data_IF_969536328542
#
_entry.id   IF_969536328542
#
_cell.length_a   1.000
_cell.length_b   1.000
_cell.length_c   1.000
_cell.angle_alpha   90.00
_cell.angle_beta   90.00
_cell.angle_gamma   90.00
#
_symmetry.space_group_name_H-M   'P 1'
#
loop_
_entity.id
_entity.type
_entity.pdbx_description
1 polymer ?
#
# COMPACT_ATOMS: atom_id res chain seq x y z
N UNK A 1 -49.26 -7.38 -36.12
CA UNK A 1 -48.24 -6.26 -36.85
C UNK A 1 -47.02 -5.39 -36.25
N UNK A 2 -45.88 -6.24 -36.83
CA UNK A 2 -44.77 -5.43 -36.10
C UNK A 2 -44.73 -4.15 -37.13
N UNK A 3 -44.66 -2.94 -36.56
CA UNK A 3 -44.12 -1.72 -36.76
C UNK A 3 -42.18 -1.71 -37.09
N UNK A 4 -41.66 -1.12 -38.25
CA UNK A 4 -40.67 -1.75 -38.59
C UNK A 4 -40.13 -0.51 -38.41
N UNK A 5 -39.48 -0.18 -37.67
CA UNK A 5 -38.87 0.83 -36.83
C UNK A 5 -37.86 1.35 -37.64
N UNK A 6 -37.82 2.21 -38.59
CA UNK A 6 -36.51 2.37 -39.53
C UNK A 6 -35.46 3.63 -39.05
N UNK A 7 -34.51 2.88 -37.92
CA UNK A 7 -33.17 3.66 -37.77
C UNK A 7 -32.43 4.50 -38.29
N UNK A 8 -32.10 5.37 -38.15
CA UNK A 8 -30.98 5.99 -39.30
C UNK A 8 -29.51 5.11 -38.86
N UNK A 9 -29.33 5.32 -39.87
CA UNK A 9 -27.74 4.20 -40.39
C UNK A 9 -26.92 4.86 -39.05
N UNK A 10 -27.03 5.89 -38.84
CA UNK A 10 -25.59 6.63 -37.82
C UNK A 10 -25.94 6.28 -36.48
N UNK A 11 -27.45 5.98 -36.33
CA UNK A 11 -27.93 5.54 -35.08
C UNK A 11 -27.17 3.68 -35.04
N UNK A 12 -27.11 3.10 -36.06
CA UNK A 12 -26.82 1.34 -35.88
C UNK A 12 -25.21 1.50 -35.99
N UNK A 13 -24.74 2.23 -36.58
CA UNK A 13 -22.94 2.10 -36.20
C UNK A 13 -22.69 2.61 -34.61
N UNK A 14 -23.39 3.70 -33.67
CA UNK A 14 -23.50 4.00 -32.46
C UNK A 14 -23.61 2.41 -31.74
N UNK A 15 -24.84 2.05 -32.08
CA UNK A 15 -25.19 0.67 -31.50
C UNK A 15 -23.66 -0.09 -31.61
N UNK A 16 -23.18 -0.62 -32.67
CA UNK A 16 -22.11 -1.04 -33.34
C UNK A 16 -21.12 -0.77 -32.42
N UNK A 17 -20.29 0.37 -32.68
CA UNK A 17 -19.68 0.72 -31.46
C UNK A 17 -19.65 0.74 -30.20
N UNK A 18 -21.05 0.80 -29.56
CA UNK A 18 -21.27 0.67 -28.31
C UNK A 18 -20.94 -0.48 -27.69
N UNK A 19 -21.47 -1.85 -28.40
CA UNK A 19 -21.79 -2.97 -28.26
C UNK A 19 -19.95 -3.52 -28.54
N UNK A 20 -19.36 -3.12 -29.53
CA UNK A 20 -17.72 -3.29 -29.33
C UNK A 20 -17.05 -3.07 -28.29
N UNK A 21 -17.58 -1.86 -27.99
CA UNK A 21 -16.78 -1.38 -26.79
C UNK A 21 -16.79 -2.22 -25.16
N UNK A 22 -18.20 -2.40 -25.49
CA UNK A 22 -18.71 -3.47 -24.43
C UNK A 22 -18.26 -4.84 -24.56
N UNK A 23 -18.20 -5.38 -25.58
CA UNK A 23 -17.39 -6.81 -26.30
C UNK A 23 -15.77 -6.62 -25.38
N UNK A 24 -15.08 -5.53 -25.78
CA UNK A 24 -13.95 -5.31 -25.70
C UNK A 24 -13.74 -5.14 -23.81
N UNK A 25 -14.56 -4.29 -23.12
CA UNK A 25 -14.51 -4.00 -22.47
C UNK A 25 -14.72 -5.89 -21.36
N UNK A 26 -15.42 -6.64 -21.42
CA UNK A 26 -16.07 -7.86 -20.85
C UNK A 26 -14.89 -8.34 -21.05
N UNK A 27 -14.11 -9.07 -22.64
CA UNK A 27 -13.02 -9.91 -22.77
C UNK A 27 -11.40 -9.01 -22.70
N UNK A 28 -10.87 -8.14 -22.70
CA UNK A 28 -10.35 -7.86 -22.79
C UNK A 28 -9.58 -7.11 -21.48
N UNK A 29 -10.83 -6.41 -20.37
CA UNK A 29 -10.54 -6.23 -18.89
C UNK A 29 -9.71 -7.81 -18.10
N UNK A 30 -10.54 -8.63 -18.39
CA UNK A 30 -10.26 -9.69 -17.53
C UNK A 30 -8.68 -10.45 -18.17
N UNK A 31 -8.78 -10.34 -19.38
CA UNK A 31 -7.61 -11.19 -19.75
C UNK A 31 -6.51 -10.33 -19.52
N UNK A 32 -5.97 -8.79 -19.69
CA UNK A 32 -4.96 -8.23 -19.44
C UNK A 32 -5.37 -7.75 -17.87
N UNK A 33 -6.09 -7.93 -17.31
CA UNK A 33 -6.00 -8.03 -15.73
C UNK A 33 -5.29 -9.57 -14.95
N UNK A 34 -5.82 -10.57 -15.60
CA UNK A 34 -5.06 -11.49 -15.24
C UNK A 34 -3.32 -11.64 -15.90
N UNK A 35 -3.07 -11.50 -17.38
CA UNK A 35 -1.66 -11.56 -17.52
C UNK A 35 -0.86 -10.43 -16.43
N UNK A 36 -1.45 -9.27 -16.46
CA UNK A 36 -0.50 -8.00 -15.29
C UNK A 36 -0.65 -8.60 -13.74
N UNK A 37 -1.48 -9.56 -13.33
CA UNK A 37 -1.33 -10.21 -12.19
C UNK A 37 -0.55 -11.19 -12.39
N UNK A 38 -0.57 -12.10 -12.79
CA UNK A 38 0.39 -13.31 -13.73
C UNK A 38 1.63 -12.52 -13.54
N UNK A 39 2.18 -11.79 -14.20
CA UNK A 39 3.42 -10.87 -14.08
C UNK A 39 3.98 -10.58 -13.40
N UNK A 40 3.10 -9.73 -12.50
CA UNK A 40 3.19 -9.05 -10.79
C UNK A 40 4.10 -10.37 -10.41
N UNK A 41 3.10 -11.58 -10.00
CA UNK A 41 3.62 -12.93 -9.20
C UNK A 41 4.68 -13.27 -9.79
N UNK A 42 5.37 -13.60 -11.28
CA UNK A 42 6.34 -14.10 -11.36
C UNK A 42 7.49 -12.56 -10.75
N UNK A 43 7.20 -11.58 -10.87
CA UNK A 43 8.09 -10.61 -10.00
C UNK A 43 8.42 -10.71 -8.90
N UNK A 44 7.47 -11.25 -8.00
CA UNK A 44 7.78 -11.20 -6.96
C UNK A 44 7.96 -12.36 -6.39
N UNK A 45 7.99 -13.68 -7.08
CA UNK A 45 8.68 -14.95 -7.09
C UNK A 45 10.45 -14.96 -7.21
N UNK A 46 10.35 -14.16 -8.38
CA UNK A 46 12.35 -13.69 -8.75
C UNK A 46 13.26 -12.86 -7.88
N UNK A 47 12.03 -11.99 -6.73
CA UNK A 47 12.70 -11.24 -6.12
C UNK A 47 13.25 -11.60 -4.65
N UNK A 48 11.95 -12.17 -4.27
CA UNK A 48 11.59 -13.36 -2.67
C UNK A 48 12.87 -14.57 -3.28
N UNK A 49 13.36 -14.81 -4.54
CA UNK A 49 14.45 -15.83 -4.56
C UNK A 49 15.76 -14.95 -4.36
N UNK A 50 15.89 -13.76 -3.77
CA UNK A 50 17.10 -13.02 -3.82
C UNK A 50 16.93 -12.61 -2.46
N UNK A 51 15.88 -12.28 -2.05
CA UNK A 51 15.81 -11.59 -0.16
C UNK A 51 16.38 -12.44 0.90
N UNK A 52 16.20 -11.95 1.88
CA UNK A 52 16.90 -12.99 3.05
C UNK A 52 15.58 -12.63 3.67
N UNK A 53 14.74 -11.88 3.57
CA UNK A 53 13.20 -12.06 4.00
C UNK A 53 12.54 -12.26 3.02
N UNK A 54 11.35 -12.95 2.23
CA UNK A 54 10.15 -13.07 1.47
C UNK A 54 9.58 -11.84 1.71
N UNK A 55 8.87 -11.16 0.86
CA UNK A 55 8.00 -10.08 0.73
C UNK A 55 6.47 -10.67 1.62
N UNK A 56 6.18 -10.14 2.85
CA UNK A 56 5.23 -11.19 3.07
C UNK A 56 3.88 -10.72 2.61
N UNK A 57 3.28 -12.09 2.71
CA UNK A 57 1.84 -12.03 1.83
C UNK A 57 1.11 -10.72 2.33
N UNK A 58 1.06 -10.49 3.90
CA UNK A 58 0.06 -9.13 4.13
C UNK A 58 0.60 -7.91 3.35
N UNK A 59 1.90 -7.86 2.74
CA UNK A 59 2.30 -6.54 2.01
C UNK A 59 1.73 -6.87 0.88
N UNK A 60 1.36 -7.87 -0.11
CA UNK A 60 1.02 -7.92 -0.94
C UNK A 60 -0.36 -8.12 -1.53
N UNK A 61 -0.86 -8.19 -0.17
CA UNK A 61 -2.72 -8.09 -0.73
C UNK A 61 -3.32 -7.10 -0.94
N UNK A 62 -4.59 -7.14 -1.66
CA UNK A 62 -4.78 -5.70 -2.25
C UNK A 62 -5.28 -4.82 -1.00
N UNK A 63 -5.19 -3.76 -1.23
CA UNK A 63 -5.41 -2.48 -0.69
C UNK A 63 -7.03 -2.16 0.24
N UNK A 64 -7.26 -2.80 -1.12
CA UNK A 64 -9.48 -2.84 -0.62
C UNK A 64 -9.72 -3.92 0.25
N UNK A 65 -8.88 -4.92 -0.02
CA UNK A 65 -8.99 -6.26 1.08
C UNK A 65 -8.70 -5.72 2.87
N UNK A 66 -7.44 -5.19 2.34
CA UNK A 66 -6.43 -5.06 3.42
C UNK A 66 -7.26 -3.11 4.19
N UNK A 67 -8.05 -2.65 3.55
CA UNK A 67 -8.87 -1.37 4.17
C UNK A 67 -10.44 -1.84 4.58
N UNK A 68 -11.22 -2.80 4.00
CA UNK A 68 -11.75 -3.71 4.46
C UNK A 68 -11.21 -4.50 6.25
N UNK A 69 -10.04 -5.54 5.66
CA UNK A 69 -9.83 -6.13 6.95
C UNK A 69 -9.61 -5.20 8.39
N UNK A 70 -8.98 -3.81 7.59
CA UNK A 70 -8.79 -2.60 9.17
C UNK A 70 -10.35 -2.12 9.56
N UNK A 71 -11.06 -1.82 8.92
CA UNK A 71 -12.04 -1.31 9.14
C UNK A 71 -13.03 -2.02 9.98
N UNK A 72 -12.84 -3.41 9.60
CA UNK A 72 -14.08 -4.47 10.55
C UNK A 72 -13.21 -5.69 11.39
N UNK A 73 -11.94 -4.93 11.68
CA UNK A 73 -11.36 -5.61 12.77
C UNK A 73 -11.90 -5.33 14.48
N UNK A 74 -11.90 -6.68 14.98
CA UNK A 74 -12.27 -6.31 16.47
C UNK A 74 -12.30 -5.01 17.05
N UNK A 75 -10.50 -4.58 17.40
CA UNK A 75 -10.67 -4.00 18.31
C UNK A 75 -10.63 -2.24 17.36
N UNK A 76 -10.47 -2.36 16.34
CA UNK A 76 -11.25 -1.07 15.49
C UNK A 76 -12.55 -1.04 15.77
N UNK A 77 -13.11 -2.12 15.82
CA UNK A 77 -14.86 -1.67 15.84
C UNK A 77 -15.49 -1.83 17.23
N UNK A 78 -14.48 -2.17 18.61
CA UNK A 78 -14.98 -1.40 19.72
C UNK A 78 -14.48 -0.25 19.66
N UNK A 79 -13.27 0.18 19.41
CA UNK A 79 -12.77 1.80 19.07
C UNK A 79 -13.76 2.53 18.55
N UNK A 80 -14.82 2.28 17.44
CA UNK A 80 -15.63 2.75 17.04
C UNK A 80 -16.73 2.75 18.19
N UNK A 81 -17.41 1.73 18.39
CA UNK A 81 -18.59 2.15 19.52
C UNK A 81 -17.76 2.70 20.92
N UNK A 82 -16.64 2.80 21.06
CA UNK A 82 -16.20 3.67 22.37
C UNK A 82 -16.46 5.18 22.40
N UNK A 83 -15.58 5.61 21.13
CA UNK A 83 -15.69 6.89 19.68
C UNK A 83 -16.97 7.37 19.85
N UNK A 84 -17.99 6.58 19.55
CA UNK A 84 -19.36 7.27 19.06
C UNK A 84 -19.81 7.44 20.28
N UNK A 85 -20.04 6.65 21.29
CA UNK A 85 -20.29 7.03 22.84
C UNK A 85 -20.32 8.04 22.93
N UNK A 86 -18.80 8.43 23.75
CA UNK A 86 -17.81 9.64 23.44
C UNK A 86 -18.23 11.20 22.95
N UNK A 87 -18.51 10.92 21.87
CA UNK A 87 -18.58 12.07 21.00
C UNK A 87 -20.23 12.61 20.86
N UNK A 88 -20.81 11.25 20.81
CA UNK A 88 -22.64 11.51 21.07
C UNK A 88 -22.62 11.21 19.48
N UNK A 89 -22.61 10.93 18.69
CA UNK A 89 -22.88 10.18 17.35
C UNK A 89 -23.03 8.89 17.01
N UNK A 90 -23.88 8.02 15.91
CA UNK A 90 -24.52 7.08 15.57
C UNK A 90 -23.05 6.77 15.56
N UNK A 91 -23.09 4.83 15.25
CA UNK A 91 -21.68 4.04 14.99
C UNK A 91 -21.55 3.80 13.85
N UNK A 92 -22.62 4.20 13.03
CA UNK A 92 -22.65 4.07 11.74
C UNK A 92 -21.66 5.36 10.89
N UNK A 93 -21.52 6.62 11.32
CA UNK A 93 -20.90 7.81 11.50
C UNK A 93 -19.32 7.66 12.01
N UNK A 94 -19.21 7.09 12.91
CA UNK A 94 -17.69 6.65 13.63
C UNK A 94 -17.26 5.34 12.70
N UNK A 95 -17.88 4.67 12.16
CA UNK A 95 -17.58 3.47 11.29
C UNK A 95 -17.00 3.86 9.87
N UNK A 96 -17.73 5.28 9.12
CA UNK A 96 -17.41 5.59 7.92
C UNK A 96 -16.20 6.47 8.45
N UNK A 97 -16.49 6.99 9.25
CA UNK A 97 -14.60 7.81 9.60
C UNK A 97 -13.43 6.91 9.89
N UNK A 98 -13.85 5.32 10.60
CA UNK A 98 -12.20 4.84 10.75
C UNK A 98 -12.59 3.97 9.53
N UNK A 99 -13.29 4.00 8.04
CA UNK A 99 -12.94 3.73 7.18
C UNK A 99 -12.42 4.24 6.22
N UNK A 100 -12.47 5.62 6.44
CA UNK A 100 -11.55 7.13 5.47
C UNK A 100 -10.10 7.35 6.48
N UNK A 101 -10.09 6.63 7.20
CA UNK A 101 -9.06 6.48 8.49
C UNK A 101 -7.89 5.45 7.78
N UNK A 102 -8.69 4.16 7.71
CA UNK A 102 -8.24 3.04 6.80
C UNK A 102 -7.45 3.34 5.65
N UNK A 103 -8.24 3.71 4.80
CA UNK A 103 -8.34 4.60 3.57
C UNK A 103 -7.12 5.03 3.47
N UNK A 104 -6.68 6.19 4.26
CA UNK A 104 -5.74 6.96 4.61
C UNK A 104 -4.22 6.27 4.65
N UNK A 105 -4.43 5.32 6.09
CA UNK A 105 -3.14 4.75 6.32
C UNK A 105 -2.89 3.61 5.15
N UNK A 106 -3.76 2.43 5.04
CA UNK A 106 -3.46 1.44 4.13
C UNK A 106 -2.74 2.11 3.04
N UNK A 107 -1.50 1.47 2.29
CA UNK A 107 -0.38 1.34 1.37
C UNK A 107 -1.19 0.74 0.03
N UNK A 108 -0.43 1.01 -1.01
CA UNK A 108 -0.43 0.61 -2.36
C UNK A 108 0.48 -0.32 -2.59
N UNK A 109 1.32 -1.12 -1.89
CA UNK A 109 2.52 -1.87 -2.44
C UNK A 109 2.62 -2.38 -3.84
N UNK A 110 3.13 -2.32 -4.26
CA UNK A 110 3.71 -2.69 -6.00
C UNK A 110 5.20 -3.26 -5.51
N UNK A 111 5.75 -4.44 -5.73
CA UNK A 111 7.36 -5.28 -5.67
C UNK A 111 7.56 -4.24 -6.72
N UNK A 112 7.02 -4.39 -8.01
CA UNK A 112 7.57 -3.60 -9.46
C UNK A 112 7.93 -2.29 -9.21
N UNK A 113 7.52 -1.49 -8.54
CA UNK A 113 7.74 -0.26 -8.15
C UNK A 113 8.97 0.12 -7.45
N UNK A 114 8.58 -1.02 -6.28
CA UNK A 114 9.70 -0.79 -4.90
C UNK A 114 11.19 -1.20 -5.53
N UNK A 115 11.40 -2.56 -5.76
CA UNK A 115 12.57 -3.16 -6.42
C UNK A 115 13.10 -2.46 -8.00
N UNK A 116 12.39 -2.29 -9.08
CA UNK A 116 12.27 -1.99 -10.22
C UNK A 116 12.76 -0.15 -9.94
N UNK A 117 12.17 0.54 -9.23
CA UNK A 117 12.76 2.03 -9.18
C UNK A 117 12.99 2.56 -7.90
N UNK A 118 12.00 2.28 -6.67
CA UNK A 118 12.52 2.76 -5.35
C UNK A 118 13.69 2.59 -4.92
N UNK A 119 14.28 1.71 -5.31
CA UNK A 119 15.55 0.82 -4.59
C UNK A 119 16.93 1.36 -5.63
N UNK A 120 16.54 1.52 -6.70
CA UNK A 120 17.81 1.99 -7.39
C UNK A 120 17.65 3.58 -7.63
N UNK A 121 16.47 4.09 -7.04
CA UNK A 121 16.38 6.10 -6.75
C UNK A 121 18.08 6.06 -5.47
N UNK A 122 17.50 5.01 -4.83
CA UNK A 122 17.91 5.32 -3.11
C UNK A 122 19.13 4.73 -3.42
N UNK A 123 19.68 3.83 -3.78
CA UNK A 123 20.93 3.73 -4.19
C UNK A 123 21.72 4.98 -5.11
N UNK A 124 21.05 5.58 -6.25
CA UNK A 124 21.66 6.14 -6.95
C UNK A 124 21.88 7.89 -6.07
N UNK A 125 20.84 8.27 -5.38
CA UNK A 125 20.70 8.93 -4.41
C UNK A 125 21.91 8.99 -3.39
N UNK A 126 22.07 7.87 -2.87
CA UNK A 126 22.30 7.38 -1.35
C UNK A 126 24.36 7.87 -1.89
N UNK A 127 24.40 7.16 -3.39
CA UNK A 127 25.74 6.80 -4.02
C UNK A 127 26.25 8.68 -4.36
N UNK A 128 25.30 8.97 -5.13
CA UNK A 128 25.54 10.67 -5.58
C UNK A 128 25.60 11.58 -4.53
N UNK A 129 24.47 11.71 -3.55
CA UNK A 129 24.68 13.08 -2.60
C UNK A 129 25.29 12.49 -1.16
N UNK A 130 25.34 11.46 -0.88
CA UNK A 130 26.15 10.88 0.42
C UNK A 130 27.05 9.71 0.20
N UNK A 131 28.08 9.87 1.40
CA UNK A 131 29.25 8.90 1.24
C UNK A 131 28.67 8.28 2.52
N UNK A 132 27.97 7.20 2.08
CA UNK A 132 27.12 5.73 3.06
C UNK A 132 28.44 5.18 3.38
N UNK A 133 28.46 4.96 5.04
CA UNK A 133 29.79 4.39 5.33
C UNK A 133 28.69 3.38 6.80
N UNK A 134 29.13 2.12 6.56
CA UNK A 134 28.36 1.05 7.07
C UNK A 134 29.53 0.68 8.21
N UNK A 135 28.93 1.15 9.20
CA UNK A 135 29.85 0.35 10.88
C UNK A 135 29.78 -1.26 10.76
N UNK A 136 29.82 -1.52 12.21
CA UNK A 136 29.65 -3.03 11.98
C UNK A 136 28.17 -3.30 12.29
N UNK A 137 27.98 -4.52 10.98
CA UNK A 137 26.19 -5.06 11.30
C UNK A 137 26.32 -6.23 11.84
N UNK A 138 26.13 -6.74 12.87
CA UNK A 138 25.45 -7.84 13.20
C UNK A 138 24.57 -8.60 13.06
N UNK A 139 24.25 -8.74 11.36
CA UNK A 139 22.83 -9.44 10.87
C UNK A 139 22.93 -10.92 11.27
N UNK A 140 23.99 -11.85 11.54
CA UNK A 140 24.23 -13.10 11.90
C UNK A 140 22.95 -13.78 13.25
N UNK A 141 23.17 -12.33 13.83
CA UNK A 141 22.04 -13.19 15.07
C UNK A 141 20.50 -12.43 15.18
N UNK A 142 20.37 -11.91 13.74
CA UNK A 142 18.66 -12.09 13.76
C UNK A 142 17.95 -12.75 13.52
N UNK A 143 16.86 -14.04 13.91
CA UNK A 143 16.11 -14.66 13.65
C UNK A 143 15.68 -14.33 12.33
N UNK A 144 15.70 -15.41 11.23
CA UNK A 144 15.20 -15.36 9.74
C UNK A 144 13.24 -15.01 10.23
N UNK A 145 12.83 -15.86 11.33
CA UNK A 145 11.63 -15.65 11.51
C UNK A 145 10.87 -14.25 12.12
N UNK A 146 12.04 -13.39 12.93
CA UNK A 146 11.67 -12.39 13.60
C UNK A 146 11.21 -10.82 12.44
N UNK A 147 10.14 -10.72 13.01
CA UNK A 147 9.98 -9.04 12.63
C UNK A 147 10.90 -8.26 12.65
N UNK A 148 11.51 -7.72 11.40
CA UNK A 148 12.45 -6.55 12.02
C UNK A 148 11.82 -5.36 11.61
N UNK A 149 12.09 -4.35 12.97
CA UNK A 149 11.87 -2.64 13.22
C UNK A 149 12.79 -2.26 13.58
N UNK A 150 13.29 -1.19 12.20
CA UNK A 150 14.35 -0.27 11.99
C UNK A 150 14.02 0.98 12.95
N UNK A 151 14.87 1.43 14.01
CA UNK A 151 14.44 2.50 14.87
C UNK A 151 16.09 3.36 14.14
N UNK A 152 15.63 5.13 14.18
CA UNK A 152 16.40 5.37 13.03
C UNK A 152 16.18 7.22 14.18
N UNK A 153 17.26 7.51 14.29
CA UNK A 153 16.97 9.32 14.68
C UNK A 153 16.60 10.00 13.48
N UNK A 154 15.32 9.77 13.13
CA UNK A 154 15.52 10.64 11.68
C UNK A 154 15.18 12.87 11.99
N UNK A 155 16.29 12.83 11.17
CA UNK A 155 16.25 13.88 11.18
C UNK A 155 16.15 14.63 9.23
N UNK A 156 15.97 13.95 8.88
CA UNK A 156 15.79 14.09 7.46
C UNK A 156 14.72 13.38 6.13
N UNK A 157 14.22 13.73 5.88
CA UNK A 157 13.26 13.04 4.94
C UNK A 157 13.98 11.85 4.15
N UNK A 158 15.72 12.05 3.66
CA UNK A 158 16.46 11.06 3.31
C UNK A 158 16.78 9.57 3.96
N UNK A 159 16.23 9.83 5.41
CA UNK A 159 16.54 8.89 6.10
C UNK A 159 15.95 7.66 5.62
N UNK A 160 14.53 7.97 5.06
CA UNK A 160 13.52 6.74 4.52
C UNK A 160 14.23 6.19 2.99
N UNK A 161 15.43 6.84 2.21
CA UNK A 161 15.97 6.56 1.08
C UNK A 161 17.11 6.11 1.24
N UNK A 162 17.51 5.89 2.70
CA UNK A 162 19.23 5.67 3.04
C UNK A 162 18.50 4.36 3.86
N UNK A 163 17.51 4.02 4.62
CA UNK A 163 17.06 2.80 5.32
C UNK A 163 16.68 1.78 3.86
N UNK A 164 15.94 2.51 2.88
CA UNK A 164 15.68 1.35 2.05
C UNK A 164 16.57 0.75 1.18
N UNK A 165 17.82 1.74 1.10
CA UNK A 165 19.25 1.22 0.33
C UNK A 165 19.73 0.39 0.93
N UNK A 166 19.81 0.07 2.94
CA UNK A 166 20.50 -0.84 3.63
C UNK A 166 19.67 -1.74 3.68
N UNK A 167 18.15 -1.43 3.35
CA UNK A 167 17.15 -3.16 3.72
C UNK A 167 17.28 -3.59 1.84
N UNK A 168 17.67 -2.88 1.01
CA UNK A 168 17.29 -3.85 -0.07
C UNK A 168 17.27 -5.14 -0.79
N UNK A 169 18.70 -5.63 -0.20
CA UNK A 169 18.85 -6.89 -0.03
C UNK A 169 18.05 -7.86 0.68
N UNK A 170 17.85 -7.13 1.86
CA UNK A 170 17.16 -8.21 3.28
C UNK A 170 15.76 -8.01 2.77
N UNK A 171 14.92 -6.96 2.37
CA UNK A 171 13.85 -7.16 2.82
C UNK A 171 12.82 -6.24 2.16
N UNK A 172 11.46 -6.04 2.00
CA UNK A 172 10.85 -4.81 1.48
C UNK A 172 10.87 -4.28 2.84
N UNK A 173 10.65 -2.85 3.16
CA UNK A 173 10.27 -1.96 3.93
C UNK A 173 8.91 -1.20 4.04
N UNK A 174 8.32 -1.19 5.03
CA UNK A 174 6.92 -0.30 5.16
C UNK A 174 7.85 1.00 6.22
N UNK A 175 7.41 1.63 5.93
CA UNK A 175 7.73 2.73 6.88
C UNK A 175 6.45 4.09 6.91
N UNK A 176 6.75 4.55 8.07
CA UNK A 176 5.25 6.10 8.25
C UNK A 176 5.88 7.42 7.78
N UNK A 177 5.22 8.14 6.77
CA UNK A 177 5.53 8.88 6.10
C UNK A 177 4.65 10.15 6.56
N UNK A 178 4.77 11.55 6.99
CA UNK A 178 4.13 12.42 7.37
C UNK A 178 3.82 13.13 6.26
N UNK A 179 2.45 13.85 6.42
CA UNK A 179 1.36 15.18 5.35
C UNK A 179 2.17 15.41 4.77
N UNK A 180 3.42 15.55 4.68
CA UNK A 180 4.64 16.66 3.60
C UNK A 180 4.34 15.82 2.56
N UNK A 181 4.22 14.12 2.29
CA UNK A 181 4.62 14.06 1.29
C UNK A 181 2.92 13.20 0.49
N UNK A 182 1.80 14.19 0.95
CA UNK A 182 0.62 13.74 0.42
C UNK A 182 -0.21 14.78 -1.09
N UNK A 183 1.40 15.62 -1.19
CA UNK A 183 1.57 15.96 -2.73
C UNK A 183 1.32 14.65 -3.91
N UNK A 184 0.61 15.03 -5.02
CA UNK A 184 0.35 14.30 -6.08
C UNK A 184 1.44 14.95 -7.20
N UNK A 185 2.14 14.21 -7.58
CA UNK A 185 2.47 12.72 -8.25
C UNK A 185 2.85 11.39 -7.06
N UNK A 186 3.59 12.79 -6.04
CA UNK A 186 4.57 11.88 -4.94
C UNK A 186 3.60 11.27 -4.26
N UNK A 187 2.99 11.34 -3.47
CA UNK A 187 1.98 10.82 -2.97
C UNK A 187 1.19 8.78 -3.18
N UNK A 188 1.12 8.83 -4.88
CA UNK A 188 1.13 7.76 -5.33
C UNK A 188 2.10 7.04 -5.09
N UNK A 189 3.64 7.87 -5.78
CA UNK A 189 5.22 6.94 -5.60
C UNK A 189 5.05 6.04 -4.53
N UNK A 190 5.31 7.22 -3.27
CA UNK A 190 5.34 7.11 -1.73
C UNK A 190 4.51 5.95 -1.64
N UNK A 191 3.26 5.84 -1.58
CA UNK A 191 2.04 4.45 -1.28
C UNK A 191 2.44 3.48 -2.32
N UNK A 192 3.17 3.58 -3.49
CA UNK A 192 3.23 2.76 -3.83
C UNK A 192 4.91 1.67 -3.57
N UNK A 193 5.70 2.19 -3.22
CA UNK A 193 6.89 1.85 -2.02
C UNK A 193 6.90 1.23 -0.85
N UNK A 194 5.53 1.06 -0.51
CA UNK A 194 4.86 0.53 0.77
C UNK A 194 4.74 1.28 1.83
N UNK A 195 4.51 2.92 2.01
CA UNK A 195 4.37 3.79 2.89
C UNK A 195 3.13 3.75 3.15
N UNK A 196 2.99 4.32 4.42
CA UNK A 196 1.75 4.60 5.04
C UNK A 196 1.86 5.96 5.69
N UNK A 197 0.87 6.52 5.50
CA UNK A 197 0.66 8.21 5.84
C UNK A 197 0.17 8.33 7.27
N UNK A 198 1.00 9.03 7.95
CA UNK A 198 0.63 9.58 9.61
C UNK A 198 -0.01 10.72 9.50
N UNK A 199 -0.89 11.05 10.30
CA UNK A 199 -0.96 12.72 11.06
C UNK A 199 0.18 12.78 12.11
N UNK A 200 1.30 13.29 11.75
CA UNK A 200 1.59 13.24 13.13
C UNK A 200 1.33 13.96 14.26
N UNK A 201 -0.09 14.98 14.11
CA UNK A 201 -0.41 15.84 15.41
C UNK A 201 -1.99 15.33 15.79
N UNK A 202 -2.51 14.82 15.08
CA UNK A 202 -3.67 13.87 15.32
C UNK A 202 -4.08 14.03 16.86
N UNK A 203 -4.92 14.24 17.28
CA UNK A 203 -5.54 14.38 18.79
C UNK A 203 -6.66 13.12 18.61
N UNK A 204 -7.38 12.57 17.75
CA UNK A 204 -8.67 12.03 17.31
C UNK A 204 -8.25 11.06 17.61
N UNK A 205 -9.03 10.19 18.56
CA UNK A 205 -9.01 8.79 19.62
C UNK A 205 -8.90 7.36 18.29
N UNK A 206 -9.84 7.84 18.05
CA UNK A 206 -10.10 6.88 16.68
C UNK A 206 -8.94 6.43 15.92
N UNK A 207 -8.82 7.89 14.99
CA UNK A 207 -7.44 7.89 14.27
C UNK A 207 -6.11 7.04 14.62
N UNK A 208 -6.15 7.35 16.11
CA UNK A 208 -4.81 6.63 16.73
C UNK A 208 -4.86 5.16 16.82
N UNK A 209 -6.21 4.54 17.27
CA UNK A 209 -6.42 3.09 17.48
C UNK A 209 -6.44 2.91 16.37
N UNK A 210 -6.97 2.83 14.83
CA UNK A 210 -7.37 2.73 13.53
C UNK A 210 -5.46 2.47 12.75
N UNK A 211 -4.77 3.46 13.39
CA UNK A 211 -3.28 3.41 12.73
C UNK A 211 -2.35 2.59 13.86
N UNK A 212 -2.70 2.42 15.22
CA UNK A 212 -2.23 1.24 16.34
C UNK A 212 -1.99 0.52 15.84
N UNK A 213 -3.86 -0.34 15.38
CA UNK A 213 -4.11 -1.79 15.11
C UNK A 213 -3.80 -1.89 13.77
N UNK A 214 -3.17 -1.22 12.46
CA UNK A 214 -2.39 -1.19 11.37
C UNK A 214 -1.04 -1.58 11.18
N UNK A 215 -0.29 -0.57 12.01
CA UNK A 215 0.96 -1.25 12.71
C UNK A 215 1.08 -2.36 12.89
N UNK A 216 0.23 -2.94 14.11
CA UNK A 216 -0.14 -4.09 15.39
C UNK A 216 0.00 -5.28 13.64
N UNK A 217 -1.23 -5.03 13.31
CA UNK A 217 -1.20 -6.11 12.24
C UNK A 217 0.26 -6.69 11.01
N UNK A 218 0.58 -5.48 11.04
CA UNK A 218 1.61 -5.25 10.22
C UNK A 218 2.75 -6.18 10.89
N UNK A 219 3.42 -5.78 11.81
CA UNK A 219 3.65 -6.47 12.75
C UNK A 219 3.45 -7.99 13.24
N UNK A 220 2.87 -8.16 13.78
CA UNK A 220 2.28 -9.48 13.48
C UNK A 220 2.04 -10.66 12.14
N UNK A 221 1.85 -9.73 11.01
CA UNK A 221 2.59 -10.47 9.65
C UNK A 221 3.39 -10.52 9.30
N UNK A 222 5.04 -10.49 10.24
CA UNK A 222 6.29 -10.44 9.82
C UNK A 222 7.12 -9.02 8.82
N UNK A 223 5.79 -8.24 8.75
CA UNK A 223 6.20 -7.19 7.64
C UNK A 223 7.20 -6.12 8.22
N UNK A 224 8.54 -6.27 7.95
CA UNK A 224 9.69 -4.98 8.10
C UNK A 224 9.33 -3.72 8.11
N UNK A 225 9.75 -3.17 9.41
CA UNK A 225 9.08 -1.48 9.35
C UNK A 225 10.19 -0.52 9.73
N UNK A 226 9.95 0.13 9.39
CA UNK A 226 10.83 1.45 9.59
C UNK A 226 10.08 2.99 10.24
#
# INVERSE_FOLDING_TARGET
MFETVALPAWVLVLIGIAAAISIGERLLFPSVRWFLRKRAERVVAKVNERLTRPIQPFKLARRADMIQRLTYDRDVLAAVSEYASEEGMPDEVALEMARRYAREIVPSFSATAYFGVGIRVARWLGNTLYHVRLGHVERAEIDQDATVVFIMNHRSNMDYMLVTYLAADASALSYAVGEWARVWPLSRLIRSMGAYFIRRRSRNALYRRVLARYVQMATENGVTQA
#
